data_IF_908778961116
#
_entry.id   IF_908778961116
#
_cell.length_a   1.000
_cell.length_b   1.000
_cell.length_c   1.000
_cell.angle_alpha   90.00
_cell.angle_beta   90.00
_cell.angle_gamma   90.00
#
_symmetry.space_group_name_H-M   'P 1'
#
loop_
_entity.id
_entity.type
_entity.pdbx_description
1 polymer ?
#
# COMPACT_ATOMS: atom_id res chain seq x y z
N UNK A 1 -2.07 -26.04 -7.56
CA UNK A 1 -3.08 -25.27 -7.90
C UNK A 1 -4.34 -24.52 -7.39
N UNK A 2 -4.51 -22.99 -6.88
CA UNK A 2 -5.31 -22.72 -6.01
C UNK A 2 -6.63 -23.24 -6.82
N UNK A 3 -7.70 -23.74 -6.35
CA UNK A 3 -9.14 -24.17 -6.89
C UNK A 3 -9.74 -23.17 -6.86
N UNK A 4 -9.49 -22.08 -5.40
CA UNK A 4 -10.55 -21.06 -4.79
C UNK A 4 -9.91 -19.96 -4.38
N UNK A 5 -10.29 -19.14 -4.57
CA UNK A 5 -10.03 -17.21 -4.49
C UNK A 5 -11.12 -16.35 -4.22
N UNK A 6 -10.72 -15.63 -2.86
CA UNK A 6 -11.34 -14.19 -2.73
C UNK A 6 -10.14 -13.19 -3.22
N UNK A 7 -10.69 -12.22 -3.76
CA UNK A 7 -10.14 -11.08 -4.55
C UNK A 7 -10.76 -10.01 -3.74
N UNK A 8 -10.09 -8.93 -2.99
CA UNK A 8 -10.46 -8.39 -2.02
C UNK A 8 -9.81 -7.30 -2.13
N UNK A 9 -10.83 -6.18 -2.41
CA UNK A 9 -10.37 -4.76 -3.30
C UNK A 9 -11.08 -3.80 -2.34
N UNK A 10 -9.98 -3.17 -1.20
CA UNK A 10 -10.35 -2.11 -0.42
C UNK A 10 -10.38 -1.34 -1.42
N UNK A 11 -11.43 -0.30 -0.73
CA UNK A 11 -11.72 1.34 -1.66
C UNK A 11 -12.57 2.31 -0.76
N UNK A 12 -11.70 3.75 -1.47
CA UNK A 12 -12.15 4.96 -0.29
C UNK A 12 -12.42 6.15 -1.30
N UNK A 13 -13.09 6.86 -2.09
CA UNK A 13 -13.62 7.38 -3.08
C UNK A 13 -12.40 7.39 -4.59
N UNK A 14 -12.77 5.94 -4.87
CA UNK A 14 -11.63 5.67 -5.74
C UNK A 14 -12.79 4.67 -6.37
N UNK A 15 -12.03 4.69 -7.81
CA UNK A 15 -13.19 3.68 -9.09
C UNK A 15 -12.52 2.33 -9.48
N UNK A 16 -12.74 1.16 -8.73
CA UNK A 16 -12.62 0.00 -9.08
C UNK A 16 -13.16 -0.68 -10.20
N UNK A 17 -13.78 0.24 -11.38
CA UNK A 17 -14.49 -0.30 -12.17
C UNK A 17 -13.73 -1.20 -13.33
N UNK A 18 -12.66 -0.37 -13.65
CA UNK A 18 -11.82 -1.41 -14.58
C UNK A 18 -11.04 -2.30 -13.73
N UNK A 19 -10.82 -2.59 -13.00
CA UNK A 19 -10.08 -3.47 -11.74
C UNK A 19 -10.96 -5.12 -12.00
N UNK A 20 -12.21 -4.33 -11.68
CA UNK A 20 -13.00 -5.46 -11.37
C UNK A 20 -13.46 -6.06 -12.54
N UNK A 21 -13.50 -5.00 -14.19
CA UNK A 21 -13.41 -5.62 -15.01
C UNK A 21 -12.91 -6.75 -15.70
N UNK A 22 -11.15 -6.07 -15.32
CA UNK A 22 -10.30 -6.90 -16.04
C UNK A 22 -10.43 -8.51 -15.03
N UNK A 23 -10.49 -8.48 -14.00
CA UNK A 23 -10.21 -9.47 -12.76
C UNK A 23 -11.48 -10.40 -13.45
N UNK A 24 -12.56 -9.92 -13.19
CA UNK A 24 -13.82 -10.76 -13.87
C UNK A 24 -13.53 -11.53 -14.94
N UNK A 25 -12.95 -10.91 -16.27
CA UNK A 25 -12.47 -11.64 -17.39
C UNK A 25 -11.69 -12.54 -17.25
N UNK A 26 -10.37 -12.05 -16.51
CA UNK A 26 -9.26 -13.17 -16.48
C UNK A 26 -9.91 -14.50 -15.53
N UNK A 27 -10.82 -14.14 -14.28
CA UNK A 27 -11.05 -15.46 -13.47
C UNK A 27 -12.27 -16.18 -14.08
N UNK A 28 -13.04 -15.68 -15.14
CA UNK A 28 -13.55 -16.22 -15.97
C UNK A 28 -12.79 -17.31 -17.12
N UNK A 29 -11.75 -17.14 -17.44
CA UNK A 29 -11.46 -18.10 -18.47
C UNK A 29 -10.50 -19.24 -17.64
N UNK A 30 -10.42 -19.11 -15.99
CA UNK A 30 -9.74 -20.37 -15.68
C UNK A 30 -10.45 -21.25 -15.25
N UNK A 31 -10.81 -21.88 -16.00
CA UNK A 31 -12.03 -23.16 -16.13
C UNK A 31 -12.22 -24.15 -14.93
N UNK A 32 -10.98 -24.26 -13.80
CA UNK A 32 -10.76 -24.88 -12.88
C UNK A 32 -11.00 -23.79 -11.41
N UNK A 33 -11.02 -22.51 -11.59
CA UNK A 33 -10.89 -21.66 -10.24
C UNK A 33 -12.59 -21.18 -9.74
N UNK A 34 -12.76 -21.36 -8.72
CA UNK A 34 -14.37 -21.16 -8.08
C UNK A 34 -13.70 -19.77 -7.53
N UNK A 35 -14.25 -18.47 -7.66
CA UNK A 35 -14.06 -17.23 -7.12
C UNK A 35 -15.00 -16.28 -6.47
N UNK A 36 -14.47 -15.28 -6.12
CA UNK A 36 -15.06 -13.93 -6.17
C UNK A 36 -14.42 -12.91 -6.12
N UNK A 37 -14.78 -11.96 -6.38
CA UNK A 37 -14.44 -10.21 -6.32
C UNK A 37 -15.41 -9.44 -5.18
N UNK A 38 -14.59 -9.01 -4.21
CA UNK A 38 -15.36 -8.41 -2.93
C UNK A 38 -14.65 -7.08 -3.02
N UNK A 39 -15.37 -5.98 -3.40
CA UNK A 39 -14.93 -4.49 -3.06
C UNK A 39 -15.77 -4.07 -1.62
N UNK A 40 -14.64 -3.61 -0.85
CA UNK A 40 -15.19 -3.03 0.15
C UNK A 40 -14.95 -1.66 0.17
N UNK A 41 -16.06 -0.86 0.48
CA UNK A 41 -15.84 0.35 0.58
C UNK A 41 -16.18 0.55 2.27
N UNK A 42 -15.39 1.71 2.33
CA UNK A 42 -15.08 2.06 3.36
C UNK A 42 -15.34 3.57 3.92
N UNK A 43 -16.57 3.83 3.44
CA UNK A 43 -17.82 4.52 3.66
C UNK A 43 -17.01 6.06 2.30
N UNK A 44 -17.03 5.65 1.30
CA UNK A 44 -16.98 6.60 0.58
C UNK A 44 -17.60 7.63 0.30
N UNK A 45 -17.71 9.00 -0.01
CA UNK A 45 -18.28 10.36 0.40
C UNK A 45 -18.95 10.76 -1.13
N UNK A 46 -17.96 10.16 -2.10
CA UNK A 46 -17.97 10.48 -3.52
C UNK A 46 -19.61 9.17 -3.85
N UNK A 47 -20.81 10.19 -4.34
CA UNK A 47 -21.84 9.03 -4.41
C UNK A 47 -21.56 8.96 -6.12
N UNK A 48 -20.62 9.19 -6.69
CA UNK A 48 -20.86 8.87 -8.67
C UNK A 48 -19.50 7.83 -8.21
N UNK A 49 -18.54 8.04 -7.26
CA UNK A 49 -17.73 6.54 -7.32
C UNK A 49 -18.66 5.60 -6.77
N UNK A 50 -19.55 5.39 -5.67
CA UNK A 50 -20.07 4.57 -5.33
C UNK A 50 -21.26 3.85 -6.00
N UNK A 51 -21.36 4.41 -7.25
CA UNK A 51 -22.90 4.13 -8.33
C UNK A 51 -21.64 3.20 -8.73
N UNK A 52 -20.75 4.33 -9.63
CA UNK A 52 -19.78 3.22 -10.54
C UNK A 52 -19.50 1.65 -10.00
N UNK A 53 -18.71 1.79 -8.51
CA UNK A 53 -18.19 0.82 -8.23
C UNK A 53 -19.66 -0.71 -7.65
N UNK A 54 -20.47 0.22 -7.12
CA UNK A 54 -21.96 -1.09 -7.38
C UNK A 54 -22.45 -1.46 -8.29
N UNK A 55 -22.14 -0.51 -9.44
CA UNK A 55 -22.47 -1.20 -10.70
C UNK A 55 -21.70 -2.39 -11.83
N UNK A 56 -20.35 -2.00 -11.45
CA UNK A 56 -19.90 -2.75 -11.80
C UNK A 56 -19.39 -4.33 -11.21
N UNK A 57 -19.51 -4.30 -9.34
CA UNK A 57 -20.23 -5.56 -8.88
C UNK A 57 -21.67 -6.30 -9.29
N UNK A 58 -22.32 -5.90 -10.17
CA UNK A 58 -23.56 -6.44 -10.87
C UNK A 58 -22.79 -7.68 -11.32
N UNK A 59 -21.51 -7.57 -12.06
CA UNK A 59 -20.88 -8.73 -12.34
C UNK A 59 -21.21 -10.04 -11.80
N UNK A 60 -21.12 -11.11 -12.62
CA UNK A 60 -21.42 -12.63 -11.80
C UNK A 60 -20.05 -12.53 -10.59
N UNK A 61 -20.49 -13.37 -10.01
CA UNK A 61 -19.05 -13.31 -8.42
C UNK A 61 -18.31 -12.41 -7.95
N UNK A 62 -19.46 -11.10 -8.12
CA UNK A 62 -18.80 -10.06 -7.39
C UNK A 62 -19.69 -9.33 -6.46
N UNK A 63 -19.32 -8.57 -5.25
CA UNK A 63 -19.78 -8.24 -3.96
C UNK A 63 -19.73 -6.92 -3.70
N UNK A 64 -20.68 -6.09 -3.54
CA UNK A 64 -20.16 -4.64 -3.04
C UNK A 64 -20.38 -4.71 -1.99
N UNK A 65 -19.46 -4.59 -0.71
CA UNK A 65 -20.04 -4.23 0.79
C UNK A 65 -19.30 -2.37 1.11
N UNK A 66 -20.41 -2.13 1.68
CA UNK A 66 -20.17 -1.08 2.62
C UNK A 66 -20.21 -0.76 3.78
N UNK A 67 -19.61 -0.10 4.50
CA UNK A 67 -19.08 0.53 5.65
C UNK A 67 -19.60 2.22 6.04
N UNK A 68 -20.29 2.32 6.51
CA UNK A 68 -21.01 3.66 6.70
C UNK A 68 -20.53 4.84 6.95
N UNK A 69 -19.44 4.28 8.00
CA UNK A 69 -18.00 5.28 8.02
C UNK A 69 -16.48 4.88 8.02
N UNK A 70 -15.85 6.00 6.95
CA UNK A 70 -14.10 5.61 6.89
C UNK A 70 -13.62 4.65 8.16
N UNK A 71 -13.14 3.61 8.42
CA UNK A 71 -12.82 2.86 9.54
C UNK A 71 -11.30 2.94 9.65
N UNK A 72 -10.66 3.57 8.31
CA UNK A 72 -9.39 3.09 7.75
C UNK A 72 -8.59 1.72 6.92
N UNK A 73 -7.41 1.84 6.23
CA UNK A 73 -7.07 0.81 5.79
C UNK A 73 -7.23 -0.67 6.18
N UNK A 74 -6.64 -0.94 7.55
CA UNK A 74 -6.34 -1.55 8.15
C UNK A 74 -8.05 -2.70 8.88
N UNK A 75 -8.67 -1.50 8.95
CA UNK A 75 -9.80 -2.26 9.24
C UNK A 75 -10.70 -2.64 8.07
N UNK A 76 -10.77 -1.84 6.96
CA UNK A 76 -11.63 -2.52 5.69
C UNK A 76 -10.69 -3.27 5.27
N UNK A 77 -9.26 -3.90 5.35
CA UNK A 77 -8.85 -5.30 5.05
C UNK A 77 -9.48 -6.19 6.00
N UNK A 78 -9.41 -6.13 6.75
CA UNK A 78 -9.95 -7.35 8.19
C UNK A 78 -11.52 -7.24 8.05
N UNK A 79 -12.06 -6.37 7.70
CA UNK A 79 -13.38 -6.72 7.42
C UNK A 79 -13.81 -7.54 6.06
N UNK A 80 -12.98 -7.41 5.15
CA UNK A 80 -12.97 -8.24 3.65
C UNK A 80 -12.46 -9.76 3.96
N UNK A 81 -11.44 -9.87 4.40
CA UNK A 81 -11.05 -11.16 5.36
C UNK A 81 -11.92 -12.21 6.15
N UNK A 82 -12.83 -11.66 6.94
CA UNK A 82 -13.59 -11.84 7.42
C UNK A 82 -15.41 -12.47 6.49
N UNK A 83 -15.54 -11.28 5.60
CA UNK A 83 -16.34 -11.35 4.76
C UNK A 83 -15.96 -12.29 3.50
N UNK A 84 -15.15 -12.58 3.12
CA UNK A 84 -14.71 -13.51 1.83
C UNK A 84 -15.46 -15.40 2.32
N UNK A 85 -15.83 -15.50 1.07
CA UNK A 85 -16.28 -17.00 1.23
C UNK A 85 -15.12 -18.19 0.81
N UNK A 86 -13.85 -17.75 0.97
CA UNK A 86 -12.89 -18.94 0.05
C UNK A 86 -11.65 -18.89 0.95
N UNK A 87 -11.28 -19.79 1.47
CA UNK A 87 -9.69 -19.72 2.13
C UNK A 87 -8.80 -19.18 1.64
N UNK A 88 -8.39 -18.72 0.28
CA UNK A 88 -7.24 -18.52 -0.32
C UNK A 88 -7.36 -16.68 -0.80
N UNK A 89 -7.19 -15.48 0.17
CA UNK A 89 -7.26 -14.10 -0.31
C UNK A 89 -6.24 -13.43 -0.99
N UNK A 90 -6.86 -12.79 -2.04
CA UNK A 90 -6.19 -11.81 -3.04
C UNK A 90 -6.05 -10.21 -2.39
N UNK A 91 -5.49 -9.95 -1.35
CA UNK A 91 -6.00 -8.12 -1.66
C UNK A 91 -5.49 -7.49 -2.78
N UNK A 92 -6.16 -6.86 -3.29
CA UNK A 92 -5.44 -5.56 -4.52
C UNK A 92 -6.13 -4.47 -3.61
N UNK A 93 -5.35 -3.28 -4.26
CA UNK A 93 -5.70 -1.94 -3.88
C UNK A 93 -6.38 -1.51 -5.51
N UNK A 94 -7.31 -0.75 -4.92
CA UNK A 94 -7.98 -0.34 -6.30
C UNK A 94 -7.81 0.32 -7.26
N UNK A 95 -6.76 0.93 -7.31
CA UNK A 95 -6.16 1.94 -8.32
C UNK A 95 -4.40 1.26 -8.93
N UNK A 96 -4.61 -0.13 -8.78
CA UNK A 96 -3.98 -0.60 -9.89
C UNK A 96 -4.12 -1.31 -11.25
N UNK A 97 -3.46 -1.62 -12.04
CA UNK A 97 -3.79 -2.50 -13.30
C UNK A 97 -2.70 -3.80 -13.37
N UNK A 98 -3.43 -5.12 -13.66
CA UNK A 98 -2.66 -5.83 -13.87
C UNK A 98 -2.19 -6.58 -14.98
N UNK A 99 -1.40 -7.58 -15.23
CA UNK A 99 -1.32 -8.00 -16.36
C UNK A 99 -1.89 -9.23 -16.70
N UNK A 100 -1.77 -9.69 -18.11
CA UNK A 100 -2.86 -10.51 -18.90
C UNK A 100 -2.86 -12.10 -18.28
N UNK A 101 -2.02 -12.48 -17.60
CA UNK A 101 -1.84 -13.54 -17.11
C UNK A 101 -2.02 -13.46 -15.20
N UNK A 102 -2.30 -12.54 -14.90
CA UNK A 102 -2.04 -11.96 -13.75
C UNK A 102 -2.71 -12.91 -12.64
N UNK A 103 -3.87 -13.27 -12.84
CA UNK A 103 -4.77 -14.35 -11.86
C UNK A 103 -4.20 -15.67 -12.27
N UNK A 104 -3.99 -15.93 -13.19
CA UNK A 104 -3.31 -17.42 -13.70
C UNK A 104 -1.67 -17.63 -12.94
N UNK A 105 -1.18 -16.54 -12.82
CA UNK A 105 0.14 -16.88 -12.29
C UNK A 105 0.12 -16.99 -10.86
N UNK A 106 -0.70 -16.58 -10.04
CA UNK A 106 -1.47 -17.02 -8.42
C UNK A 106 -1.57 -18.53 -8.51
N UNK A 107 -2.73 -19.13 -9.42
CA UNK A 107 -3.58 -19.74 -9.28
C UNK A 107 -2.48 -21.01 -9.67
N UNK A 108 -1.63 -20.82 -10.86
CA UNK A 108 -0.35 -21.93 -10.63
C UNK A 108 1.09 -21.80 -10.33
N UNK A 109 0.77 -20.98 -9.28
CA UNK A 109 1.83 -21.03 -7.61
C UNK A 109 1.68 -21.86 -6.89
N UNK A 110 2.86 -22.88 -6.79
CA UNK A 110 2.87 -24.31 -6.22
C UNK A 110 3.58 -23.91 -4.73
N UNK A 111 4.33 -23.14 -4.40
CA UNK A 111 4.33 -22.94 -3.25
C UNK A 111 3.56 -23.03 -2.08
N UNK A 112 4.47 -23.40 -0.94
CA UNK A 112 3.56 -23.70 0.21
C UNK A 112 3.45 -22.71 1.46
N UNK A 113 3.94 -21.48 1.19
CA UNK A 113 4.18 -20.33 1.70
C UNK A 113 2.27 -19.29 2.42
N UNK A 114 2.47 -19.33 3.23
CA UNK A 114 0.81 -18.71 3.97
C UNK A 114 1.21 -17.24 3.53
N UNK A 115 1.73 -16.96 2.79
CA UNK A 115 1.80 -15.26 2.15
C UNK A 115 2.98 -15.17 1.06
N UNK A 116 2.33 -14.70 -0.11
CA UNK A 116 2.56 -14.56 -1.53
C UNK A 116 2.10 -13.22 -2.03
N UNK A 117 3.54 -12.42 -2.12
CA UNK A 117 3.88 -10.74 -2.59
C UNK A 117 3.93 -11.07 -3.75
N UNK A 118 2.89 -10.57 -4.55
CA UNK A 118 3.53 -10.60 -6.28
C UNK A 118 4.19 -9.40 -6.43
N UNK A 119 4.44 -7.85 -5.73
CA UNK A 119 5.27 -6.72 -5.83
C UNK A 119 4.17 -5.95 -7.02
N UNK A 120 4.66 -4.32 -6.78
CA UNK A 120 4.16 -3.45 -7.38
C UNK A 120 5.26 -2.63 -8.14
N UNK A 121 4.92 -2.32 -9.69
CA UNK A 121 5.65 -1.47 -10.11
C UNK A 121 5.18 0.09 -10.42
N UNK A 122 5.65 0.95 -11.04
CA UNK A 122 4.95 2.29 -11.29
C UNK A 122 5.03 2.03 -12.94
N UNK A 123 3.48 1.86 -13.57
CA UNK A 123 3.05 2.30 -14.59
C UNK A 123 2.52 3.37 -15.01
N UNK A 124 1.64 3.74 -16.23
CA UNK A 124 1.17 4.70 -16.80
C UNK A 124 2.39 5.28 -18.15
N UNK A 125 1.87 6.50 -18.26
CA UNK A 125 2.25 7.02 -19.51
C UNK A 125 3.77 7.97 -19.00
N UNK A 126 4.84 7.98 -19.40
CA UNK A 126 5.88 8.45 -18.84
C UNK A 126 6.26 10.10 -18.92
N UNK A 127 5.42 10.21 -20.14
CA UNK A 127 5.11 11.49 -20.97
C UNK A 127 3.56 12.46 -19.66
N UNK A 128 2.93 11.25 -19.56
CA UNK A 128 2.02 12.36 -18.67
C UNK A 128 2.59 12.60 -17.15
N UNK A 129 3.11 11.65 -16.79
CA UNK A 129 3.54 11.38 -14.95
C UNK A 129 5.48 12.06 -15.01
N UNK A 130 6.21 12.24 -15.68
CA UNK A 130 7.50 13.03 -15.78
C UNK A 130 7.32 14.21 -14.90
N UNK A 131 6.59 14.71 -14.46
CA UNK A 131 6.31 15.89 -13.51
C UNK A 131 5.87 15.06 -11.97
N UNK A 132 5.71 14.25 -11.89
CA UNK A 132 4.79 13.81 -10.84
C UNK A 132 5.58 13.23 -9.73
N UNK A 133 5.22 13.65 -8.61
CA UNK A 133 6.40 13.23 -7.54
C UNK A 133 6.65 11.58 -6.73
N UNK A 134 5.40 10.99 -6.73
CA UNK A 134 5.14 9.67 -6.76
C UNK A 134 5.12 8.92 -7.81
N UNK A 135 5.28 9.50 -9.03
CA UNK A 135 5.30 8.28 -10.17
C UNK A 135 7.03 8.04 -9.94
N UNK A 136 7.88 9.46 -10.32
CA UNK A 136 9.15 9.46 -10.15
C UNK A 136 9.62 8.67 -8.89
N UNK A 137 9.34 8.76 -7.82
CA UNK A 137 10.21 7.94 -6.27
C UNK A 137 9.78 6.53 -6.69
N UNK A 138 8.64 5.94 -7.19
CA UNK A 138 7.94 4.64 -7.52
C UNK A 138 9.24 4.11 -8.56
N UNK A 139 8.88 4.98 -9.50
CA UNK A 139 9.92 4.44 -10.77
C UNK A 139 11.57 4.14 -10.09
N UNK A 140 12.24 5.49 -9.40
CA UNK A 140 13.54 5.33 -8.90
C UNK A 140 13.52 4.04 -8.09
N UNK A 141 12.51 3.71 -7.33
CA UNK A 141 12.31 2.54 -6.37
C UNK A 141 12.76 1.37 -6.92
N UNK A 142 12.40 0.98 -8.15
CA UNK A 142 12.07 -0.29 -9.30
C UNK A 142 13.04 -1.04 -8.60
N UNK A 143 14.36 -1.15 -9.32
CA UNK A 143 15.45 -1.69 -9.33
C UNK A 143 15.66 -2.20 -7.70
N UNK A 144 15.53 -1.50 -6.62
CA UNK A 144 15.39 -2.04 -5.53
C UNK A 144 14.32 -3.01 -4.77
N UNK A 145 13.26 -2.65 -5.49
CA UNK A 145 11.87 -3.56 -4.97
C UNK A 145 11.94 -4.70 -6.75
N UNK A 146 12.82 -5.04 -7.13
CA UNK A 146 12.66 -6.32 -8.23
C UNK A 146 12.49 -7.18 -7.32
N UNK A 147 11.94 -8.75 -8.14
CA UNK A 147 11.32 -9.78 -6.92
C UNK A 147 12.82 -10.38 -6.61
N UNK A 148 13.93 -10.00 -6.90
CA UNK A 148 15.54 -10.68 -6.30
C UNK A 148 15.73 -9.89 -4.99
N UNK A 149 15.91 -8.63 -5.49
CA UNK A 149 15.82 -7.72 -3.93
C UNK A 149 14.81 -8.01 -2.63
N UNK A 150 13.05 -8.25 -3.22
CA UNK A 150 12.88 -8.31 -2.75
C UNK A 150 12.71 -10.54 -1.53
N UNK A 151 12.93 -10.60 -2.43
CA UNK A 151 13.42 -12.33 -1.77
C UNK A 151 14.54 -12.08 -0.73
N UNK A 152 15.61 -11.28 -0.46
CA UNK A 152 16.58 -11.14 0.16
C UNK A 152 16.19 -10.55 1.19
N UNK A 153 15.03 -9.53 1.65
CA UNK A 153 14.27 -8.94 2.61
C UNK A 153 12.68 -9.04 2.51
N UNK A 154 12.25 -10.61 2.67
CA UNK A 154 10.91 -10.92 2.52
C UNK A 154 10.03 -10.04 3.39
N UNK A 155 10.23 -9.79 4.61
CA UNK A 155 9.22 -8.94 5.75
C UNK A 155 9.53 -7.63 5.21
N UNK A 156 10.38 -7.24 4.77
CA UNK A 156 10.71 -5.41 5.08
C UNK A 156 10.42 -4.98 3.57
N UNK A 157 10.22 -6.13 2.44
CA UNK A 157 9.97 -5.51 1.03
C UNK A 157 8.28 -5.95 1.05
N UNK A 158 7.72 -6.10 2.12
CA UNK A 158 6.00 -6.66 2.58
C UNK A 158 5.30 -4.87 1.55
N UNK A 159 4.65 -5.50 0.83
CA UNK A 159 3.48 -4.36 0.61
C UNK A 159 1.94 -4.93 0.32
N UNK A 160 0.98 -4.42 1.17
CA UNK A 160 0.05 -5.16 0.84
C UNK A 160 -0.97 -4.87 -0.21
N UNK A 161 -0.32 -4.11 -1.01
CA UNK A 161 -0.98 -3.25 -2.64
C UNK A 161 -1.16 -4.84 -3.68
N UNK A 162 -0.48 -5.63 -3.38
CA UNK A 162 -0.55 -7.11 -4.16
C UNK A 162 -0.43 -8.27 -3.27
N UNK A 163 -1.21 -8.66 -2.55
CA UNK A 163 -0.56 -10.13 -2.16
C UNK A 163 -2.10 -11.36 -1.84
N UNK A 164 -1.08 -12.21 -2.02
CA UNK A 164 -2.07 -13.39 -1.92
C UNK A 164 -1.84 -14.28 -0.32
N UNK A 165 -2.83 -14.15 0.48
CA UNK A 165 -2.92 -14.90 1.25
C UNK A 165 -3.43 -15.91 2.32
N UNK A 166 -3.21 -16.80 3.09
CA UNK A 166 -4.45 -18.17 3.26
C UNK A 166 -5.43 -17.18 4.50
N UNK A 167 -6.78 -17.52 4.37
CA UNK A 167 -7.42 -16.88 5.21
C UNK A 167 -7.30 -17.09 6.54
N UNK A 168 -7.33 -18.23 6.88
CA UNK A 168 -6.41 -18.69 8.72
C UNK A 168 -5.28 -17.64 8.96
N UNK A 169 -4.16 -17.24 8.39
CA UNK A 169 -3.38 -16.53 8.61
C UNK A 169 -3.76 -14.92 8.70
N UNK A 170 -4.72 -14.41 7.69
CA UNK A 170 -5.20 -13.05 7.51
C UNK A 170 -5.95 -12.78 8.71
N UNK A 171 -6.56 -13.75 9.13
CA UNK A 171 -7.39 -13.98 10.38
C UNK A 171 -6.79 -13.81 11.91
N UNK A 172 -5.77 -14.84 11.90
CA UNK A 172 -5.29 -15.19 12.77
C UNK A 172 -4.11 -13.83 13.41
N UNK A 173 -3.44 -12.81 12.29
CA UNK A 173 -3.26 -11.82 11.67
C UNK A 173 -3.62 -11.14 11.40
N UNK A 174 -4.41 -10.39 11.97
CA UNK A 174 -4.83 -9.23 11.27
C UNK A 174 -3.78 -8.14 11.77
N UNK A 175 -4.50 -6.91 10.81
CA UNK A 175 -4.12 -5.66 10.44
C UNK A 175 -4.09 -5.13 11.49
N UNK A 176 -3.41 -4.32 11.83
CA UNK A 176 -3.68 -3.41 13.25
C UNK A 176 -4.45 -2.33 13.30
N UNK A 177 -5.82 -2.24 13.15
CA UNK A 177 -6.85 -0.90 13.20
C UNK A 177 -6.28 0.35 14.51
N UNK A 178 -5.01 0.14 15.07
CA UNK A 178 -5.06 1.33 15.65
C UNK A 178 -4.72 2.44 14.73
N UNK A 179 -4.18 1.66 13.32
CA UNK A 179 -3.46 2.39 11.84
C UNK A 179 -4.79 3.04 11.32
N UNK A 180 -5.19 3.87 11.53
CA UNK A 180 -6.28 4.97 11.23
C UNK A 180 -6.01 5.65 10.00
N UNK A 181 -4.93 6.28 9.89
CA UNK A 181 -3.98 7.56 9.44
C UNK A 181 -3.09 6.72 8.13
N UNK A 182 -3.12 7.34 7.22
CA UNK A 182 -1.89 6.23 5.62
C UNK A 182 -0.69 6.47 6.64
N UNK A 183 -0.34 5.07 6.16
CA UNK A 183 1.04 4.65 5.85
C UNK A 183 1.61 4.10 6.99
N UNK A 184 2.25 2.94 6.84
CA UNK A 184 3.39 1.81 7.44
C UNK A 184 2.34 0.85 8.36
N UNK A 185 0.90 0.64 7.72
CA UNK A 185 0.39 -0.07 8.19
C UNK A 185 1.21 -1.43 7.73
N UNK A 186 1.04 -1.11 6.92
CA UNK A 186 2.03 -3.19 6.17
C UNK A 186 3.15 -2.92 6.50
N UNK A 187 4.55 -1.94 6.82
CA UNK A 187 5.94 -2.20 7.26
C UNK A 187 5.21 -3.42 8.65
N UNK A 188 4.47 -2.33 9.59
CA UNK A 188 4.62 -2.91 11.18
C UNK A 188 3.72 -5.09 10.60
N UNK A 189 2.41 -4.79 9.78
CA UNK A 189 2.00 -5.95 9.44
C UNK A 189 3.18 -7.36 9.35
N UNK A 190 4.34 -6.90 8.33
CA UNK A 190 4.95 -7.49 7.16
C UNK A 190 6.53 -7.69 8.59
N UNK A 191 6.34 -7.14 9.74
CA UNK A 191 7.30 -7.03 11.34
C UNK A 191 6.20 -8.15 11.79
N UNK A 192 5.12 -8.22 12.16
CA UNK A 192 4.17 -8.97 12.70
C UNK A 192 4.62 -10.48 12.43
N UNK A 193 4.45 -10.86 10.77
CA UNK A 193 4.53 -12.05 10.30
C UNK A 193 5.68 -12.30 10.56
N UNK A 194 6.74 -11.95 10.72
CA UNK A 194 8.55 -12.35 10.82
C UNK A 194 8.46 -12.61 12.60
N UNK A 195 7.64 -11.89 13.23
CA UNK A 195 7.79 -12.38 15.19
C UNK A 195 6.75 -13.26 15.29
N UNK A 196 6.20 -13.73 14.06
CA UNK A 196 5.30 -14.89 14.23
C UNK A 196 5.51 -16.02 13.68
N UNK A 197 6.75 -15.97 12.91
CA UNK A 197 7.24 -17.07 11.80
C UNK A 197 6.13 -17.28 10.53
N UNK A 198 5.64 -16.48 10.10
CA UNK A 198 4.71 -16.59 9.06
C UNK A 198 5.69 -17.05 8.25
N UNK A 199 5.73 -17.77 6.71
CA UNK A 199 6.42 -17.64 5.74
C UNK A 199 5.83 -16.92 4.77
N UNK A 200 6.90 -16.06 3.77
CA UNK A 200 6.52 -15.40 3.20
C UNK A 200 7.29 -15.61 1.82
N UNK A 201 6.44 -16.02 0.60
CA UNK A 201 7.24 -15.61 -0.97
C UNK A 201 7.48 -14.27 -1.72
N UNK A 202 8.07 -14.39 -2.35
CA UNK A 202 8.45 -12.77 -3.44
C UNK A 202 8.02 -13.74 -4.78
N UNK A 203 7.23 -13.22 -5.68
CA UNK A 203 7.11 -13.83 -6.98
C UNK A 203 7.02 -12.66 -8.09
N UNK A 204 7.26 -12.66 -9.46
CA UNK A 204 7.81 -11.74 -10.13
C UNK A 204 5.84 -12.16 -10.71
N UNK A 205 4.72 -11.11 -10.18
CA UNK A 205 3.42 -10.75 -10.39
C UNK A 205 2.96 -9.40 -10.25
N UNK A 206 3.89 -8.36 -11.02
CA UNK A 206 3.46 -6.94 -10.35
C UNK A 206 2.53 -6.60 -11.30
N UNK A 207 1.85 -5.43 -9.99
CA UNK A 207 1.02 -5.22 -10.44
C UNK A 207 1.30 -4.01 -10.97
N UNK A 208 1.10 -2.67 -12.12
CA UNK A 208 1.07 -1.46 -12.14
C UNK A 208 0.23 -0.30 -11.57
N UNK A 209 0.69 0.69 -10.91
CA UNK A 209 0.37 2.02 -10.53
C UNK A 209 0.39 2.57 -12.04
N UNK A 210 -0.98 2.98 -12.41
CA UNK A 210 -0.81 3.30 -13.64
C UNK A 210 -1.60 5.21 -13.42
N UNK A 211 -2.01 5.53 -12.35
CA UNK A 211 -2.84 7.11 -12.03
C UNK A 211 -1.90 7.44 -10.83
N UNK A 212 -1.98 8.58 -10.64
CA UNK A 212 -1.35 9.41 -9.78
C UNK A 212 -1.99 10.31 -9.05
N UNK A 213 -2.16 10.55 -7.91
CA UNK A 213 -2.71 12.00 -7.40
C UNK A 213 -1.47 13.15 -7.92
N UNK A 214 -1.96 14.79 -7.57
CA UNK A 214 -1.13 15.87 -7.36
C UNK A 214 -0.11 15.67 -6.68
N UNK A 215 0.98 16.29 -6.64
CA UNK A 215 2.03 16.57 -6.23
C UNK A 215 2.07 17.20 -4.45
N UNK A 216 0.62 18.38 -4.72
CA UNK A 216 0.13 18.39 -3.14
C UNK A 216 -0.48 17.87 -2.56
N UNK A 217 -0.80 16.78 -3.03
CA UNK A 217 -2.00 15.45 -2.37
C UNK A 217 -0.79 14.50 -1.77
N UNK A 218 0.08 14.28 -2.94
CA UNK A 218 1.27 13.31 -2.37
C UNK A 218 2.26 13.53 -1.21
N UNK A 219 2.36 14.95 -1.39
CA UNK A 219 3.11 15.54 0.11
C UNK A 219 2.28 15.62 1.21
N UNK A 220 0.88 15.71 1.17
CA UNK A 220 0.09 15.58 2.27
C UNK A 220 0.31 14.27 2.69
N UNK A 221 -0.38 13.24 1.88
CA UNK A 221 -0.08 11.86 2.27
C UNK A 221 1.18 11.46 2.81
N UNK A 222 2.03 12.17 3.16
CA UNK A 222 3.51 11.87 3.00
C UNK A 222 3.89 12.41 4.48
N UNK A 223 3.15 13.81 4.89
CA UNK A 223 3.56 14.41 6.19
C UNK A 223 2.12 13.47 6.91
N UNK A 224 1.53 13.14 6.29
CA UNK A 224 -0.01 12.19 7.27
C UNK A 224 0.93 11.20 7.69
N UNK A 225 1.33 10.22 6.84
CA UNK A 225 2.69 8.92 6.76
C UNK A 225 3.58 9.36 8.06
N UNK A 226 4.36 10.52 8.14
CA UNK A 226 5.28 10.83 9.04
C UNK A 226 4.81 11.14 10.60
N UNK A 227 3.48 11.72 10.49
CA UNK A 227 2.31 11.50 11.85
C UNK A 227 2.47 9.88 12.81
N UNK A 228 2.00 9.23 11.69
CA UNK A 228 1.65 7.88 11.87
C UNK A 228 3.26 7.12 12.23
N UNK A 229 4.40 7.08 11.30
CA UNK A 229 5.68 6.52 11.98
C UNK A 229 6.02 7.29 13.23
N UNK A 230 5.86 8.66 13.56
CA UNK A 230 6.01 8.83 15.11
C UNK A 230 4.96 8.21 15.75
N UNK A 231 3.70 8.43 15.74
CA UNK A 231 3.07 7.94 16.30
C UNK A 231 3.16 6.14 16.77
N UNK A 232 3.57 5.33 15.83
CA UNK A 232 3.99 4.04 15.97
C UNK A 232 5.58 3.73 15.84
N UNK A 233 6.48 4.76 16.31
CA UNK A 233 7.97 4.89 16.56
C UNK A 233 8.56 3.25 17.11
N UNK A 234 7.86 3.14 18.39
CA UNK A 234 8.62 2.21 18.83
C UNK A 234 8.26 0.96 18.25
N UNK A 235 7.70 0.39 18.09
CA UNK A 235 6.69 -0.77 16.91
C UNK A 235 7.75 -0.70 15.92
N UNK A 236 7.34 0.09 15.16
CA UNK A 236 8.67 0.35 13.91
C UNK A 236 9.93 0.67 14.00
N UNK A 237 10.48 0.41 14.96
CA UNK A 237 11.88 0.10 15.41
C UNK A 237 13.09 -0.51 14.53
N UNK A 238 13.67 -0.19 13.53
CA UNK A 238 14.88 -1.26 13.06
C UNK A 238 13.84 -1.25 11.38
N UNK A 239 12.70 -1.48 11.36
CA UNK A 239 11.78 -1.15 10.22
C UNK A 239 11.77 -0.10 9.04
N UNK A 240 11.75 0.74 9.54
CA UNK A 240 12.36 2.83 9.03
C UNK A 240 13.31 2.71 8.82
N UNK A 241 14.07 3.18 8.03
CA UNK A 241 15.36 3.46 7.63
C UNK A 241 15.03 5.20 7.80
N UNK A 242 14.02 6.08 7.57
CA UNK A 242 13.94 7.36 7.64
C UNK A 242 13.84 7.34 9.68
N UNK A 243 12.88 6.36 10.17
CA UNK A 243 13.08 7.06 11.54
C UNK A 243 14.46 6.43 12.63
N UNK A 244 15.59 5.28 11.81
CA UNK A 244 16.26 5.09 12.68
C UNK A 244 17.50 6.33 12.13
N UNK A 245 17.00 7.01 11.33
CA UNK A 245 18.07 8.33 10.54
C UNK A 245 17.58 9.32 11.57
N UNK A 246 16.55 9.64 11.80
CA UNK A 246 15.85 10.57 12.69
C UNK A 246 16.48 10.24 14.57
N UNK A 247 16.43 8.92 14.87
CA UNK A 247 16.67 8.82 15.81
C UNK A 247 18.33 9.32 16.46
N UNK A 248 19.45 8.87 15.12
CA UNK A 248 20.67 8.80 15.11
C UNK A 248 21.01 10.51 14.71
N UNK A 249 20.21 11.36 14.37
CA UNK A 249 20.29 12.75 14.52
C UNK A 249 19.69 13.25 16.18
N UNK A 250 19.24 12.75 16.75
CA UNK A 250 18.45 12.70 17.65
C UNK A 250 19.65 12.63 18.77
N UNK A 251 20.49 11.83 19.29
CA UNK A 251 21.38 10.59 19.87
C UNK A 251 22.50 11.67 19.70
N UNK A 252 23.06 12.01 18.51
CA UNK A 252 23.83 13.26 18.48
C UNK A 252 23.56 14.57 18.73
N UNK A 253 22.41 15.42 19.14
CA UNK A 253 21.42 16.50 19.79
C UNK A 253 21.91 17.25 19.10
N UNK A 254 21.99 16.98 17.36
CA UNK A 254 21.40 17.76 16.21
C UNK A 254 19.95 17.91 16.11
N UNK A 255 18.66 17.13 16.64
CA UNK A 255 17.91 17.62 16.76
C UNK A 255 17.06 18.76 16.47
N UNK A 256 17.64 20.13 17.04
CA UNK A 256 17.39 21.42 17.33
C UNK A 256 17.64 22.16 15.96
N UNK A 257 19.08 21.62 15.52
CA UNK A 257 19.75 22.18 14.61
C UNK A 257 18.84 21.84 12.93
N UNK A 258 18.79 20.83 12.78
CA UNK A 258 18.38 19.89 11.51
C UNK A 258 16.82 20.60 12.11
N UNK A 259 15.84 20.45 12.96
CA UNK A 259 14.47 20.86 12.81
C UNK A 259 14.42 22.30 12.62
N UNK A 260 15.30 23.13 12.95
CA UNK A 260 15.33 24.90 13.06
C UNK A 260 15.36 24.99 11.61
N UNK A 261 16.33 24.57 11.08
CA UNK A 261 16.36 24.82 9.74
C UNK A 261 15.49 24.05 8.79
N UNK A 262 14.92 23.15 9.06
CA UNK A 262 14.20 22.73 8.05
C UNK A 262 12.71 23.51 8.18
N UNK A 263 12.13 23.92 9.33
CA UNK A 263 11.25 25.30 10.34
C UNK A 263 11.52 26.41 8.66
N UNK A 264 12.61 26.41 8.76
CA UNK A 264 13.00 28.35 7.67
C UNK A 264 12.76 27.89 5.94
N UNK A 265 13.12 26.58 6.01
CA UNK A 265 13.10 26.20 4.66
C UNK A 265 12.00 25.53 3.66
N UNK A 266 11.24 25.20 5.13
CA UNK A 266 9.92 24.22 4.69
C UNK A 266 8.94 24.92 3.44
N UNK A 267 8.48 25.93 3.52
CA UNK A 267 7.85 26.18 2.58
C UNK A 267 8.46 26.33 1.05
N UNK A 268 9.61 26.85 0.99
CA UNK A 268 10.31 26.83 -0.23
C UNK A 268 10.68 25.12 -1.09
N UNK A 269 10.99 24.25 0.19
CA UNK A 269 11.06 22.88 0.08
C UNK A 269 9.76 22.08 -1.22
N UNK A 270 8.35 22.47 0.20
CA UNK A 270 7.45 22.01 -0.47
C UNK A 270 6.59 22.87 -1.71
N UNK A 271 6.83 23.76 -1.97
CA UNK A 271 7.00 24.70 -3.50
C UNK A 271 7.49 24.19 -4.61
N UNK A 272 8.78 23.73 -4.18
CA UNK A 272 9.46 22.85 -4.85
C UNK A 272 9.09 21.28 -5.38
N UNK A 273 8.66 20.76 -4.42
CA UNK A 273 7.93 19.27 -4.65
C UNK A 273 6.39 19.51 -4.98
N UNK A 274 5.91 20.25 -4.90
CA UNK A 274 4.64 20.65 -5.58
C UNK A 274 4.89 20.91 -6.77
N UNK A 275 6.04 21.39 -7.16
CA UNK A 275 6.12 22.36 -8.91
C UNK A 275 5.82 21.02 -9.96
N UNK A 276 6.80 21.09 -11.37
CA UNK A 276 6.37 20.59 -12.38
C UNK A 276 7.73 20.08 -12.72
N UNK A 277 8.86 19.77 -11.87
CA UNK A 277 9.64 19.14 -11.57
C UNK A 277 10.30 18.66 -10.32
N UNK A 278 9.66 17.96 -9.89
CA UNK A 278 10.07 17.58 -7.92
C UNK A 278 11.19 17.04 -7.97
N UNK A 279 11.98 17.14 -7.08
CA UNK A 279 13.88 16.48 -6.94
C UNK A 279 13.14 15.75 -5.86
N UNK A 280 13.70 14.84 -5.85
CA UNK A 280 13.33 13.13 -4.71
C UNK A 280 14.97 13.40 -3.88
N UNK A 281 15.60 13.92 -4.29
CA UNK A 281 16.90 14.31 -3.27
C UNK A 281 16.28 15.54 -2.15
N UNK A 282 15.39 16.47 -2.91
CA UNK A 282 14.98 17.30 -1.84
C UNK A 282 13.36 16.65 -1.02
N UNK A 283 13.07 15.92 -1.48
CA UNK A 283 11.53 15.13 -1.11
C UNK A 283 12.38 14.03 0.32
N UNK A 284 13.47 13.59 0.14
CA UNK A 284 13.89 12.69 1.29
C UNK A 284 14.60 13.65 1.95
N UNK A 285 14.95 14.74 2.11
CA UNK A 285 15.56 15.84 3.02
C UNK A 285 14.18 16.22 3.74
N UNK A 286 13.13 16.64 3.30
CA UNK A 286 11.90 17.00 3.26
C UNK A 286 11.35 16.31 4.26
N UNK A 287 11.31 14.86 3.95
CA UNK A 287 10.83 13.55 4.87
C UNK A 287 11.39 13.71 5.82
N UNK A 288 12.92 14.01 6.32
CA UNK A 288 14.04 13.42 7.19
C UNK A 288 13.81 14.93 8.29
N UNK A 289 13.54 16.09 7.57
CA UNK A 289 13.13 17.82 8.65
C UNK A 289 11.90 17.78 9.13
N UNK A 290 10.83 17.03 8.16
CA UNK A 290 9.29 17.18 9.07
C UNK A 290 9.59 16.11 9.82
N UNK A 291 10.24 14.76 10.01
CA UNK A 291 10.21 13.90 10.70
C UNK A 291 10.57 14.20 12.10
N UNK A 292 12.09 14.85 11.95
CA UNK A 292 12.85 15.60 13.17
C UNK A 292 12.13 16.60 13.89
N UNK A 293 11.55 17.34 13.34
CA UNK A 293 10.58 18.82 13.73
C UNK A 293 9.35 18.06 14.35
N UNK A 294 8.71 17.20 14.46
CA UNK A 294 7.81 16.21 14.87
C UNK A 294 8.06 15.68 16.23
N UNK A 295 8.93 15.21 16.04
CA UNK A 295 9.76 14.12 16.89
C UNK A 295 9.83 15.30 18.25
N UNK A 296 10.82 17.20 17.89
CA UNK A 296 11.42 17.67 19.20
C UNK A 296 9.76 18.34 19.92
N UNK A 297 8.74 18.83 18.96
CA UNK A 297 7.35 19.36 19.04
C UNK A 297 7.02 18.33 20.80
N UNK A 298 7.10 16.56 21.32
CA UNK A 298 6.50 16.72 21.95
C UNK A 298 7.56 16.24 23.63
N UNK A 299 9.19 17.32 23.51
CA UNK A 299 10.30 17.36 24.26
C UNK A 299 10.16 18.92 24.68
N UNK A 300 9.27 19.58 24.54
CA UNK A 300 8.43 20.98 24.70
C UNK A 300 7.48 21.30 25.51
#
# INVERSE_FOLDING_TARGET
MKQSLSILIPTFNDDCTPLIETLSAQASQIESLVWEIVVGDDGSTDSSVVHRNRQACALPCCRYLRVEQNRGRAAIRNFLAQSAQYDTLLFLDCHVEVGDRFLQNYVEYDGSESVICGGVKAGGNEEQWKGNLRYRYERAAEQRHNVEERRKRPYQSFRTTNILVNKDTALSHPFDEQFRDYGYEDVLYGKRLKEQNVSIAHINNEVAIAQYESNERYVEKMEEALHTLKKFAPELEGYSRLLSLANRIESWHFGGVVGGLFGLTKGMLRRQLCGSNPSLQLFTAYRLGQLVRLKMKDEN
#
